data_IF_444710969789
#
_entry.id   IF_444710969789
#
_cell.length_a   1.000
_cell.length_b   1.000
_cell.length_c   1.000
_cell.angle_alpha   90.00
_cell.angle_beta   90.00
_cell.angle_gamma   90.00
#
_symmetry.space_group_name_H-M   'P 1'
#
loop_
_entity.id
_entity.type
_entity.pdbx_description
1 polymer ?
#
# COMPACT_ATOMS: atom_id res chain seq x y z
N UNK A 1 53.64 -9.99 -18.93
CA UNK A 1 51.88 -10.58 -19.41
C UNK A 1 50.96 -10.61 -17.97
N UNK A 2 51.45 -11.32 -16.46
CA UNK A 2 50.78 -11.16 -15.03
C UNK A 2 49.88 -9.76 -14.96
N UNK A 3 51.19 -8.68 -15.48
CA UNK A 3 50.42 -7.62 -14.69
C UNK A 3 49.34 -7.09 -15.61
N UNK A 4 49.21 -7.11 -16.96
CA UNK A 4 48.91 -6.45 -17.88
C UNK A 4 47.05 -7.43 -17.62
N UNK A 5 47.29 -8.84 -17.15
CA UNK A 5 45.95 -9.57 -17.29
C UNK A 5 45.16 -8.58 -15.86
N UNK A 6 46.40 -8.39 -14.77
CA UNK A 6 45.59 -7.80 -13.46
C UNK A 6 44.69 -6.77 -13.79
N UNK A 7 45.46 -6.01 -14.78
CA UNK A 7 44.78 -4.51 -15.10
C UNK A 7 43.68 -4.71 -15.69
N UNK A 8 43.50 -5.74 -17.07
CA UNK A 8 42.35 -5.80 -17.60
C UNK A 8 41.17 -6.80 -16.72
N UNK A 9 41.74 -7.14 -15.67
CA UNK A 9 40.55 -7.79 -14.79
C UNK A 9 39.96 -6.91 -14.05
N UNK A 10 40.70 -5.91 -13.23
CA UNK A 10 40.46 -4.68 -12.61
C UNK A 10 39.37 -3.80 -13.14
N UNK A 11 39.76 -3.76 -15.12
CA UNK A 11 39.26 -2.58 -15.81
C UNK A 11 37.70 -3.28 -15.85
N UNK A 12 37.61 -4.53 -15.68
CA UNK A 12 36.32 -5.44 -16.54
C UNK A 12 35.51 -5.55 -14.91
N UNK A 13 36.34 -5.58 -14.06
CA UNK A 13 35.44 -5.46 -12.72
C UNK A 13 34.53 -4.09 -12.35
N UNK A 14 35.26 -3.16 -12.45
CA UNK A 14 34.78 -1.41 -12.64
C UNK A 14 33.61 -1.58 -13.85
N UNK A 15 33.63 -1.55 -14.65
CA UNK A 15 32.78 -1.89 -16.05
C UNK A 15 31.71 -2.35 -15.33
N UNK A 16 31.71 -3.48 -14.23
CA UNK A 16 30.57 -4.81 -13.99
C UNK A 16 30.19 -3.88 -12.90
N UNK A 17 30.92 -2.73 -11.87
CA UNK A 17 30.53 -2.37 -10.82
C UNK A 17 29.56 -0.95 -11.27
N UNK A 18 29.60 -0.82 -12.37
CA UNK A 18 29.30 0.19 -12.62
C UNK A 18 27.89 0.37 -13.42
N UNK A 19 27.90 -0.69 -14.14
CA UNK A 19 26.63 -1.25 -14.97
C UNK A 19 25.49 -1.62 -13.75
N UNK A 20 26.11 -2.31 -12.76
CA UNK A 20 24.90 -3.28 -11.38
C UNK A 20 24.76 -1.67 -10.63
N UNK A 21 25.49 -0.38 -10.61
CA UNK A 21 25.18 0.66 -9.96
C UNK A 21 24.08 1.11 -10.88
N UNK A 22 24.14 1.15 -12.29
CA UNK A 22 22.98 2.16 -12.66
C UNK A 22 21.44 1.30 -12.91
N UNK A 23 22.02 0.02 -12.71
CA UNK A 23 20.89 -0.93 -12.72
C UNK A 23 19.97 -0.71 -11.12
N UNK A 24 20.76 -0.69 -10.45
CA UNK A 24 20.66 -0.71 -8.65
C UNK A 24 19.73 0.70 -8.99
N UNK A 25 20.10 1.78 -9.38
CA UNK A 25 19.69 3.25 -9.34
C UNK A 25 18.12 3.01 -9.72
N UNK A 26 18.05 2.58 -11.21
CA UNK A 26 17.03 2.37 -11.85
C UNK A 26 15.76 1.23 -11.12
N UNK A 27 16.85 0.22 -10.85
CA UNK A 27 14.95 -0.51 -9.83
C UNK A 27 15.00 0.19 -8.61
N UNK A 28 15.86 0.90 -7.98
CA UNK A 28 15.23 2.04 -7.05
C UNK A 28 14.15 2.71 -7.28
N UNK A 29 14.31 4.06 -8.21
CA UNK A 29 13.78 4.29 -8.75
C UNK A 29 12.29 3.90 -9.27
N UNK A 30 12.11 2.83 -10.01
CA UNK A 30 10.92 1.88 -9.77
C UNK A 30 10.00 1.73 -8.67
N UNK A 31 10.67 1.08 -7.98
CA UNK A 31 10.28 1.22 -6.40
C UNK A 31 9.58 2.15 -5.80
N UNK A 32 10.52 3.94 -6.01
CA UNK A 32 9.71 4.67 -5.31
C UNK A 32 8.30 5.27 -5.81
N UNK A 33 8.44 4.76 -7.48
CA UNK A 33 7.21 5.55 -8.43
C UNK A 33 6.04 4.00 -7.49
N UNK A 34 6.71 2.94 -7.62
CA UNK A 34 5.11 1.88 -7.17
C UNK A 34 4.87 2.01 -5.71
N UNK A 35 5.79 2.68 -5.04
CA UNK A 35 5.23 2.80 -3.40
C UNK A 35 4.57 4.16 -3.47
N UNK A 36 4.79 5.14 -4.46
CA UNK A 36 3.75 6.16 -4.65
C UNK A 36 2.36 5.56 -4.72
N UNK A 37 2.02 4.78 -5.74
CA UNK A 37 1.23 4.28 -6.35
C UNK A 37 0.73 3.76 -5.35
N UNK A 38 0.65 2.62 -4.66
CA UNK A 38 0.64 2.11 -3.67
C UNK A 38 -0.27 2.78 -2.44
N UNK A 39 0.71 3.68 -1.94
CA UNK A 39 -0.14 4.53 -1.07
C UNK A 39 -1.21 5.63 -1.42
N UNK A 40 -1.41 5.31 -2.71
CA UNK A 40 -2.43 6.36 -3.43
C UNK A 40 -3.78 5.49 -3.32
N UNK A 41 -3.48 4.15 -4.13
CA UNK A 41 -4.50 3.02 -3.85
C UNK A 41 -4.99 2.80 -2.39
N UNK A 42 -4.13 2.47 -1.40
CA UNK A 42 -4.66 2.53 0.18
C UNK A 42 -5.77 3.49 0.57
N UNK A 43 -5.18 4.98 0.34
CA UNK A 43 -6.20 6.10 0.34
C UNK A 43 -7.06 5.98 -0.39
N UNK A 44 -7.42 5.47 -1.98
CA UNK A 44 -8.45 5.56 -2.25
C UNK A 44 -9.37 4.19 -1.80
N UNK A 45 -9.19 3.24 -1.25
CA UNK A 45 -9.49 1.90 -0.33
C UNK A 45 -9.91 2.32 0.73
N UNK A 46 -9.21 3.01 2.13
CA UNK A 46 -9.63 3.55 2.99
C UNK A 46 -10.68 4.64 2.72
N UNK A 47 -10.73 5.64 1.48
CA UNK A 47 -11.96 6.50 1.51
C UNK A 47 -13.39 5.37 0.94
N UNK A 48 -13.32 4.78 0.01
CA UNK A 48 -14.39 3.78 -0.23
C UNK A 48 -14.62 3.49 0.67
N UNK A 49 -14.01 2.72 1.71
CA UNK A 49 -14.43 1.89 2.85
C UNK A 49 -15.00 3.02 3.66
N UNK A 50 -14.78 4.09 3.90
CA UNK A 50 -15.25 5.30 4.86
C UNK A 50 -16.57 5.74 4.39
N UNK A 51 -17.05 5.74 3.01
CA UNK A 51 -18.01 5.85 2.19
C UNK A 51 -19.09 4.99 2.70
N UNK A 52 -18.43 3.99 2.59
CA UNK A 52 -19.45 2.40 2.32
C UNK A 52 -19.82 2.23 3.84
N UNK A 53 -19.20 2.50 4.69
CA UNK A 53 -19.42 2.53 6.33
C UNK A 53 -20.74 3.68 6.38
N UNK A 54 -20.33 4.75 5.94
CA UNK A 54 -21.68 6.24 6.10
C UNK A 54 -22.99 5.20 5.54
N UNK A 55 -22.78 5.05 4.11
CA UNK A 55 -24.21 4.70 3.47
C UNK A 55 -24.94 3.66 4.33
N UNK A 56 -24.23 2.40 4.54
CA UNK A 56 -24.52 1.50 5.38
C UNK A 56 -25.20 2.00 6.74
N UNK A 57 -24.59 2.76 7.65
CA UNK A 57 -25.01 2.77 8.83
C UNK A 57 -26.26 3.58 8.80
N UNK A 58 -26.45 4.96 7.72
CA UNK A 58 -26.90 6.11 7.34
C UNK A 58 -28.39 5.18 7.09
N UNK A 59 -28.09 4.04 6.63
CA UNK A 59 -29.40 3.39 5.86
C UNK A 59 -30.57 2.40 7.47
N UNK A 60 -29.12 2.21 8.61
CA UNK A 60 -29.50 1.43 9.58
C UNK A 60 -31.50 1.90 10.06
N UNK A 61 -31.85 1.06 10.23
CA UNK A 61 -33.35 1.69 11.19
C UNK A 61 -32.92 0.37 12.39
N UNK A 62 -34.13 0.92 13.47
CA UNK A 62 -34.30 0.32 14.75
C UNK A 62 -35.26 -0.45 14.61
N UNK A 63 -35.96 -0.86 15.22
CA UNK A 63 -37.53 -1.64 15.33
C UNK A 63 -38.47 -0.74 15.00
N UNK A 64 -38.48 0.58 15.55
CA UNK A 64 -39.63 1.42 15.34
C UNK A 64 -39.20 2.42 14.33
N UNK A 65 -37.99 1.75 13.07
CA UNK A 65 -38.20 2.22 11.77
C UNK A 65 -37.04 3.82 11.73
N UNK A 66 -36.44 4.32 13.45
CA UNK A 66 -35.43 5.02 13.55
C UNK A 66 -34.36 5.43 12.78
N UNK A 67 -33.26 5.83 12.60
CA UNK A 67 -32.22 5.91 12.72
C UNK A 67 -31.34 5.84 13.68
N UNK A 68 -29.98 5.25 13.62
CA UNK A 68 -29.42 5.10 14.73
C UNK A 68 -28.49 6.23 14.76
N UNK A 69 -28.03 6.61 15.79
CA UNK A 69 -27.32 7.52 16.29
C UNK A 69 -26.21 7.24 15.99
N UNK A 70 -24.64 8.20 15.01
CA UNK A 70 -23.83 7.87 15.29
C UNK A 70 -22.77 8.08 16.30
N UNK A 71 -23.46 8.59 17.53
CA UNK A 71 -22.70 8.50 18.90
C UNK A 71 -22.89 7.74 19.67
N UNK A 72 -24.01 7.26 19.21
CA UNK A 72 -23.80 6.17 20.14
C UNK A 72 -24.27 4.46 19.71
N UNK A 73 -23.90 4.21 18.76
CA UNK A 73 -23.36 2.99 17.67
C UNK A 73 -22.76 3.28 17.08
N UNK A 74 -22.15 2.38 16.72
CA UNK A 74 -21.09 1.92 15.21
C UNK A 74 -21.13 0.68 14.83
N UNK A 75 -20.61 0.25 13.11
CA UNK A 75 -20.65 -0.86 12.76
C UNK A 75 -19.13 -1.45 13.17
N UNK A 76 -18.88 -2.51 13.66
CA UNK A 76 -17.67 -3.60 14.10
C UNK A 76 -17.49 -4.40 12.56
N UNK A 77 -16.07 -4.72 12.56
CA UNK A 77 -16.09 -5.85 11.19
C UNK A 77 -15.42 -7.03 12.11
N UNK A 78 -15.90 -8.02 12.45
CA UNK A 78 -15.24 -9.40 12.81
C UNK A 78 -14.45 -9.84 11.74
N UNK A 79 -13.33 -10.65 12.11
CA UNK A 79 -11.74 -11.24 11.60
C UNK A 79 -12.65 -12.35 11.08
N UNK A 80 -13.81 -12.83 11.19
CA UNK A 80 -14.99 -13.96 10.19
C UNK A 80 -16.13 -13.01 9.17
N UNK A 81 -15.58 -11.62 8.58
CA UNK A 81 -16.14 -10.96 8.32
C UNK A 81 -17.48 -10.55 8.32
N UNK A 82 -18.09 -11.08 9.23
CA UNK A 82 -18.92 -10.24 9.71
C UNK A 82 -19.51 -9.10 10.41
N UNK A 83 -20.38 -8.22 9.75
CA UNK A 83 -20.90 -7.10 10.48
C UNK A 83 -21.72 -6.56 11.71
N UNK A 84 -21.53 -6.16 12.71
CA UNK A 84 -21.70 -6.12 13.49
C UNK A 84 -22.33 -4.55 13.82
N UNK A 85 -23.80 -3.94 14.23
CA UNK A 85 -23.55 -3.04 15.13
C UNK A 85 -23.92 -2.61 16.48
N UNK A 86 -22.95 -2.35 16.84
CA UNK A 86 -22.37 -2.34 18.83
C UNK A 86 -22.69 -1.23 18.74
N UNK A 87 -22.85 -0.79 20.20
CA UNK A 87 -23.56 1.16 21.27
C UNK A 87 -21.88 1.54 21.22
#
# INVERSE_FOLDING_TARGET
MAAQNCRKRKLDTILNLERDVEELQRDKSKLLREKVEFLKSIRQMKQKVQSLYQEVFGRLRDEQGRPYSPSRYALQYGSDGSVLLIP
#
